data_IF_177586332709
#
_entry.id   IF_177586332709
#
_cell.length_a   1.000
_cell.length_b   1.000
_cell.length_c   1.000
_cell.angle_alpha   90.00
_cell.angle_beta   90.00
_cell.angle_gamma   90.00
#
_symmetry.space_group_name_H-M   'P 1'
#
loop_
_entity.id
_entity.type
_entity.pdbx_description
1 polymer ?
#
# COMPACT_ATOMS: atom_id res chain seq x y z
N UNK A 1 -38.16 32.81 53.52
CA UNK A 1 -38.32 32.92 52.06
C UNK A 1 -37.10 32.03 51.69
N UNK A 2 -37.31 30.30 51.28
CA UNK A 2 -38.95 29.58 50.85
C UNK A 2 -38.88 28.69 49.83
N UNK A 3 -38.76 27.42 49.95
CA UNK A 3 -38.87 26.65 49.44
C UNK A 3 -38.20 26.09 48.49
N UNK A 4 -37.35 25.05 47.84
CA UNK A 4 -37.94 23.82 48.09
C UNK A 4 -38.55 23.23 47.34
N UNK A 5 -38.55 22.72 45.99
CA UNK A 5 -39.91 21.86 45.38
C UNK A 5 -39.09 20.47 44.72
N UNK A 6 -39.07 19.38 44.82
CA UNK A 6 -38.92 18.31 44.05
C UNK A 6 -40.45 17.95 43.97
N UNK A 7 -40.38 17.18 42.96
CA UNK A 7 -41.88 16.84 42.25
C UNK A 7 -41.63 15.07 41.71
N UNK A 8 -41.75 14.42 42.63
CA UNK A 8 -42.01 12.91 41.64
C UNK A 8 -43.33 12.82 41.89
N UNK A 9 -43.07 11.86 39.93
CA UNK A 9 -44.22 11.12 40.19
C UNK A 9 -43.97 9.83 38.88
N UNK A 10 -43.67 8.75 39.01
CA UNK A 10 -45.32 7.90 38.88
C UNK A 10 -45.83 8.19 37.67
N UNK A 11 -46.44 6.86 36.90
CA UNK A 11 -45.35 5.32 36.78
C UNK A 11 -46.53 4.69 35.79
N UNK A 12 -46.11 3.26 34.95
CA UNK A 12 -47.14 2.33 34.69
C UNK A 12 -47.39 2.60 33.19
N UNK A 13 -47.75 1.73 31.99
CA UNK A 13 -47.62 0.16 32.43
C UNK A 13 -47.81 -0.56 31.01
N UNK A 14 -46.70 -1.48 30.76
CA UNK A 14 -47.19 -3.06 30.71
C UNK A 14 -48.59 -2.99 29.29
N UNK A 15 -49.03 -3.83 28.49
CA UNK A 15 -48.73 -5.19 28.67
C UNK A 15 -48.24 -5.73 27.07
N UNK A 16 -48.51 -6.85 26.82
CA UNK A 16 -48.49 -8.32 27.43
C UNK A 16 -47.64 -9.32 26.04
N UNK A 17 -46.94 -10.37 26.59
CA UNK A 17 -47.35 -12.05 26.28
C UNK A 17 -48.26 -12.67 24.78
N UNK A 18 -48.16 -13.21 24.08
CA UNK A 18 -47.65 -14.70 24.78
C UNK A 18 -47.13 -15.51 23.47
N UNK A 19 -46.47 -16.50 23.48
CA UNK A 19 -46.50 -17.85 22.96
C UNK A 19 -47.71 -18.34 21.66
N UNK A 20 -47.36 -19.06 20.94
CA UNK A 20 -47.22 -20.67 20.99
C UNK A 20 -46.53 -21.60 20.07
N UNK A 21 -46.31 -22.52 20.47
CA UNK A 21 -45.17 -24.08 20.20
C UNK A 21 -46.25 -24.74 18.91
N UNK A 22 -45.25 -25.31 18.16
CA UNK A 22 -46.00 -26.99 17.46
C UNK A 22 -44.74 -27.50 17.20
N UNK A 23 -44.61 -28.38 17.70
CA UNK A 23 -44.36 -29.61 17.93
C UNK A 23 -44.68 -31.02 16.64
N UNK A 24 -43.94 -32.02 15.97
CA UNK A 24 -44.34 -32.96 15.10
C UNK A 24 -43.76 -33.02 14.46
N UNK A 25 -42.66 -34.47 14.23
CA UNK A 25 -43.03 -35.55 14.65
C UNK A 25 -42.87 -36.33 13.69
N UNK A 26 -41.97 -37.15 13.29
CA UNK A 26 -42.07 -38.40 12.18
C UNK A 26 -40.34 -38.98 12.26
N UNK A 27 -40.55 -40.20 12.65
CA UNK A 27 -39.11 -41.07 12.76
C UNK A 27 -39.20 -42.21 11.98
N UNK A 28 -38.02 -42.63 11.58
CA UNK A 28 -37.50 -43.54 10.78
C UNK A 28 -36.36 -43.47 9.81
N UNK A 29 -34.92 -43.86 10.26
CA UNK A 29 -34.13 -45.13 10.57
C UNK A 29 -33.85 -45.47 9.76
N UNK A 30 -32.22 -45.83 9.40
CA UNK A 30 -31.59 -46.70 8.96
C UNK A 30 -30.42 -46.85 7.86
N UNK A 31 -29.15 -46.71 7.81
CA UNK A 31 -28.22 -47.23 6.59
C UNK A 31 -27.31 -46.72 6.51
N UNK A 32 -26.51 -47.61 7.42
CA UNK A 32 -24.87 -47.44 7.45
C UNK A 32 -23.96 -47.55 6.18
N UNK A 33 -22.93 -46.76 5.71
CA UNK A 33 -21.87 -47.19 4.98
C UNK A 33 -20.79 -46.17 4.41
N UNK A 34 -19.83 -46.64 5.41
CA UNK A 34 -18.73 -46.07 5.05
C UNK A 34 -17.95 -46.93 3.55
N UNK A 35 -17.78 -46.25 2.38
CA UNK A 35 -15.92 -46.81 2.04
C UNK A 35 -15.71 -46.12 1.30
N UNK A 36 -14.27 -45.28 1.45
CA UNK A 36 -13.35 -45.14 0.30
C UNK A 36 -13.34 -46.32 -1.08
N UNK A 37 -12.91 -45.54 -2.60
CA UNK A 37 -12.89 -46.15 -3.44
C UNK A 37 -11.64 -45.26 -3.79
N UNK A 38 -10.68 -45.85 -3.88
CA UNK A 38 -9.18 -45.49 -4.98
C UNK A 38 -9.00 -45.08 -6.09
N UNK A 39 -8.20 -44.80 -6.84
CA UNK A 39 -7.77 -44.55 -7.67
C UNK A 39 -7.50 -45.61 -8.66
N UNK A 40 -7.85 -45.88 -10.14
CA UNK A 40 -7.30 -46.05 -11.09
C UNK A 40 -7.14 -45.06 -12.84
N UNK A 41 -5.68 -45.54 -13.07
CA UNK A 41 -5.56 -45.28 -13.99
C UNK A 41 -5.69 -45.18 -14.91
N UNK A 42 -6.16 -44.66 -16.47
CA UNK A 42 -6.78 -45.17 -17.42
C UNK A 42 -6.11 -44.12 -18.68
N UNK A 43 -5.06 -44.95 -18.88
CA UNK A 43 -4.37 -44.17 -20.25
C UNK A 43 -5.48 -44.75 -21.44
N UNK A 44 -6.30 -43.64 -22.45
CA UNK A 44 -6.87 -44.27 -23.82
C UNK A 44 -6.48 -42.71 -24.58
N UNK A 45 -5.66 -42.71 -25.36
CA UNK A 45 -5.44 -41.87 -26.45
C UNK A 45 -7.02 -41.93 -27.35
N UNK A 46 -7.55 -40.32 -27.63
CA UNK A 46 -7.13 -39.88 -29.35
C UNK A 46 -8.29 -38.74 -29.03
N UNK A 47 -7.63 -38.06 -29.85
CA UNK A 47 -8.41 -37.06 -30.84
C UNK A 47 -9.83 -35.94 -30.68
N UNK A 48 -9.69 -34.85 -29.98
CA UNK A 48 -10.93 -33.69 -29.90
C UNK A 48 -10.07 -32.41 -29.68
N UNK A 49 -10.35 -31.57 -30.75
CA UNK A 49 -9.17 -30.39 -31.01
C UNK A 49 -10.46 -29.12 -30.46
N UNK A 50 -10.27 -28.81 -29.17
CA UNK A 50 -10.80 -27.73 -28.80
C UNK A 50 -8.99 -26.62 -27.98
N UNK A 51 -8.68 -25.74 -28.92
CA UNK A 51 -7.71 -24.61 -28.60
C UNK A 51 -8.45 -23.53 -27.51
N UNK A 52 -8.78 -23.93 -25.87
CA UNK A 52 -8.93 -23.35 -25.48
C UNK A 52 -7.24 -23.06 -25.20
N UNK A 53 -6.19 -21.53 -25.88
CA UNK A 53 -5.25 -21.30 -25.29
C UNK A 53 -5.47 -21.14 -24.02
N UNK A 54 -4.62 -22.06 -23.52
CA UNK A 54 -3.77 -21.74 -21.97
C UNK A 54 -2.95 -20.55 -21.71
N UNK A 55 -3.56 -19.35 -21.91
CA UNK A 55 -2.62 -18.00 -21.39
C UNK A 55 -1.34 -18.91 -21.20
N UNK A 56 0.27 -19.53 -21.09
CA UNK A 56 1.39 -19.11 -20.04
C UNK A 56 0.97 -17.90 -19.06
N UNK A 57 1.00 -18.38 -17.70
CA UNK A 57 1.15 -17.35 -16.89
C UNK A 57 2.25 -16.70 -16.65
N UNK A 58 2.40 -15.57 -17.41
CA UNK A 58 2.96 -14.68 -18.04
C UNK A 58 4.82 -14.27 -16.41
N UNK A 59 5.00 -15.55 -15.94
CA UNK A 59 5.78 -15.22 -15.21
C UNK A 59 7.00 -14.33 -15.41
N UNK A 60 6.58 -13.12 -14.70
CA UNK A 60 7.69 -11.44 -15.08
C UNK A 60 8.85 -11.56 -15.14
N UNK A 61 9.21 -12.22 -16.23
CA UNK A 61 10.87 -12.35 -16.73
C UNK A 61 11.04 -11.89 -17.48
N UNK A 62 11.15 -10.75 -17.89
CA UNK A 62 11.33 -9.82 -18.61
C UNK A 62 11.93 -8.82 -18.40
N UNK A 63 13.57 -8.48 -18.61
CA UNK A 63 14.31 -7.29 -18.36
C UNK A 63 13.59 -6.46 -19.58
N UNK A 64 12.98 -6.06 -19.54
CA UNK A 64 12.75 -4.42 -20.42
C UNK A 64 12.58 -3.48 -19.99
N UNK A 65 13.63 -2.37 -19.52
CA UNK A 65 13.63 -1.50 -20.21
C UNK A 65 12.93 -0.63 -19.34
N UNK A 66 12.89 -0.86 -17.78
CA UNK A 66 12.06 -0.36 -17.07
C UNK A 66 12.30 -0.74 -15.62
N UNK A 67 12.48 -0.13 -14.83
CA UNK A 67 12.87 -0.17 -13.13
C UNK A 67 11.01 -0.43 -12.91
N UNK A 68 11.01 -2.33 -12.19
CA UNK A 68 9.64 -2.43 -11.32
C UNK A 68 9.10 -1.67 -11.04
N UNK A 69 9.64 -0.93 -9.84
CA UNK A 69 8.84 0.36 -9.06
C UNK A 69 8.14 1.27 -9.96
N UNK A 70 8.98 1.75 -10.98
CA UNK A 70 8.14 2.37 -11.81
C UNK A 70 6.75 2.38 -12.73
N UNK A 71 6.92 0.89 -13.33
CA UNK A 71 6.15 0.54 -13.58
C UNK A 71 4.66 0.43 -12.79
N UNK A 72 5.17 -0.21 -11.72
CA UNK A 72 3.77 -0.40 -10.71
C UNK A 72 3.27 1.40 -10.37
N UNK A 73 4.24 1.70 -10.16
CA UNK A 73 3.73 3.30 -9.95
C UNK A 73 3.49 3.98 -11.22
N UNK A 74 3.50 3.64 -12.54
CA UNK A 74 2.67 3.97 -13.33
C UNK A 74 1.09 3.28 -13.54
N UNK A 75 0.88 2.08 -12.77
CA UNK A 75 -0.07 1.51 -13.28
C UNK A 75 0.00 0.39 -14.29
N UNK A 76 1.34 -0.29 -14.84
CA UNK A 76 1.44 -0.79 -16.09
C UNK A 76 1.63 -2.09 -15.50
N UNK A 77 1.10 -2.66 -14.51
CA UNK A 77 0.68 -4.15 -14.16
C UNK A 77 -1.09 -4.20 -13.29
N UNK A 78 -1.71 -5.18 -13.61
CA UNK A 78 -2.62 -5.91 -13.31
C UNK A 78 -2.46 -6.29 -11.85
N UNK A 79 -3.51 -5.63 -10.65
CA UNK A 79 -3.23 -6.04 -9.39
C UNK A 79 -3.48 -7.37 -9.25
N UNK A 80 -3.30 -8.19 -8.34
CA UNK A 80 -4.26 -9.48 -8.04
C UNK A 80 -5.36 -9.15 -7.02
N UNK A 81 -5.42 -8.29 -6.63
CA UNK A 81 -6.48 -7.50 -5.57
C UNK A 81 -6.43 -6.15 -4.72
N UNK A 82 -7.43 -5.92 -4.37
CA UNK A 82 -8.06 -4.57 -3.56
C UNK A 82 -8.24 -4.78 -2.27
N UNK A 83 -7.81 -4.12 -1.42
CA UNK A 83 -8.25 -4.25 0.21
C UNK A 83 -8.85 -2.70 0.10
N UNK A 84 -9.96 -2.40 1.04
CA UNK A 84 -10.96 -1.48 1.63
C UNK A 84 -10.25 -1.30 2.83
N UNK A 85 -10.93 0.26 3.56
CA UNK A 85 -10.89 0.71 4.95
C UNK A 85 -9.56 1.15 5.05
N UNK A 86 -8.34 1.93 4.23
CA UNK A 86 -7.77 2.35 4.34
C UNK A 86 -7.40 3.85 4.25
N UNK A 87 -7.19 4.14 5.38
CA UNK A 87 -6.81 6.16 5.10
C UNK A 87 -5.98 6.69 5.66
N UNK A 88 -4.92 7.81 4.86
CA UNK A 88 -4.08 8.48 5.15
C UNK A 88 -4.17 10.07 5.57
N UNK A 89 -3.59 10.36 6.56
CA UNK A 89 -3.60 11.99 7.45
C UNK A 89 -2.35 12.49 6.15
N UNK A 90 -2.43 13.77 5.67
CA UNK A 90 -1.69 14.37 4.85
C UNK A 90 -1.21 15.56 6.02
N UNK A 91 -0.69 16.18 5.72
CA UNK A 91 0.15 17.28 6.78
C UNK A 91 1.19 17.74 5.99
N UNK A 92 1.62 19.15 6.27
CA UNK A 92 2.63 19.82 5.68
C UNK A 92 2.95 21.11 6.62
N UNK A 93 4.37 21.30 6.64
CA UNK A 93 4.84 22.67 7.54
C UNK A 93 5.97 23.27 7.35
N UNK A 94 6.07 24.70 7.56
CA UNK A 94 7.31 24.94 6.94
C UNK A 94 7.21 26.74 7.22
N UNK A 95 7.01 27.61 6.27
CA UNK A 95 6.95 29.08 6.44
C UNK A 95 5.28 29.40 6.83
N UNK A 96 4.41 28.31 6.94
CA UNK A 96 3.25 28.30 7.75
C UNK A 96 2.74 26.87 7.70
N UNK A 97 1.63 26.21 8.22
CA UNK A 97 1.12 25.23 8.79
C UNK A 97 0.02 24.83 8.15
N UNK A 98 -0.43 24.42 6.97
CA UNK A 98 -1.77 23.82 6.16
C UNK A 98 -2.55 22.73 7.29
N UNK A 99 -3.78 22.62 7.60
CA UNK A 99 -4.49 21.96 8.00
C UNK A 99 -4.56 20.91 7.38
N UNK A 100 -4.43 19.72 8.65
CA UNK A 100 -4.01 18.02 7.86
C UNK A 100 -5.73 17.68 7.22
N UNK A 101 -4.89 17.11 6.28
CA UNK A 101 -6.49 16.07 5.71
C UNK A 101 -6.48 15.22 5.99
N UNK A 102 -7.16 14.09 6.30
CA UNK A 102 -7.97 12.79 6.12
C UNK A 102 -8.55 12.20 5.11
N UNK A 103 -7.74 11.34 3.84
CA UNK A 103 -8.37 10.63 3.00
C UNK A 103 -8.77 9.03 2.78
N UNK A 104 -9.18 8.67 2.35
CA UNK A 104 -9.38 7.07 2.02
C UNK A 104 -7.90 7.30 1.14
N UNK A 105 -7.34 5.46 0.89
CA UNK A 105 -6.33 4.84 -0.17
C UNK A 105 -6.91 3.80 -0.57
N UNK A 106 -6.86 4.22 -1.59
CA UNK A 106 -7.15 2.61 -2.46
C UNK A 106 -5.80 2.00 -2.86
N UNK A 107 -6.36 0.83 -1.78
CA UNK A 107 -5.01 0.15 -1.61
C UNK A 107 -5.33 -1.36 -2.94
N UNK A 108 -4.34 -1.99 -3.43
CA UNK A 108 -4.02 -3.01 -4.18
C UNK A 108 -2.89 -3.91 -4.00
N UNK A 109 -2.84 -4.71 -3.88
CA UNK A 109 -1.68 -5.70 -3.83
C UNK A 109 -1.37 -6.75 -5.25
N UNK A 110 0.14 -7.23 -5.46
CA UNK A 110 0.76 -7.45 -6.13
C UNK A 110 0.89 -9.02 -5.94
N UNK A 111 0.85 -10.15 -6.71
CA UNK A 111 1.36 -11.22 -6.02
C UNK A 111 2.53 -11.61 -7.21
N UNK A 112 4.00 -12.09 -6.73
CA UNK A 112 5.12 -11.74 -7.50
C UNK A 112 5.76 -13.09 -7.51
N UNK A 113 5.63 -13.70 -8.33
CA UNK A 113 5.86 -15.58 -8.21
C UNK A 113 7.55 -15.57 -8.02
N UNK A 114 8.16 -14.83 -7.94
CA UNK A 114 9.51 -15.29 -7.53
C UNK A 114 10.31 -14.58 -5.94
N UNK A 115 10.27 -16.03 -5.55
CA UNK A 115 10.70 -16.70 -4.34
C UNK A 115 11.90 -15.35 -4.06
N UNK A 116 11.19 -14.89 -2.62
CA UNK A 116 11.86 -13.91 -1.42
C UNK A 116 11.28 -12.56 -1.59
N UNK A 117 10.82 -11.81 -2.32
CA UNK A 117 10.10 -10.90 -2.78
C UNK A 117 8.76 -10.61 -1.72
N UNK A 118 8.81 -9.38 -1.14
CA UNK A 118 7.67 -9.54 -0.40
C UNK A 118 6.58 -8.60 -1.46
N UNK A 119 5.20 -8.97 -1.52
CA UNK A 119 4.35 -8.31 -1.63
C UNK A 119 3.45 -7.29 -1.95
N UNK A 120 4.12 -6.38 -3.42
CA UNK A 120 4.19 -5.02 -2.68
C UNK A 120 2.54 -4.64 -3.00
N UNK A 121 2.51 -3.82 -1.75
CA UNK A 121 0.98 -3.13 -1.65
C UNK A 121 1.00 -1.82 -2.00
N UNK A 122 0.23 -1.31 -2.93
CA UNK A 122 0.34 0.04 -4.15
C UNK A 122 -1.14 0.69 -3.16
N UNK A 123 -0.33 1.94 -2.64
CA UNK A 123 -1.78 2.63 -1.92
C UNK A 123 -1.62 4.00 -2.29
N UNK A 124 -3.45 4.39 -3.04
CA UNK A 124 -3.14 5.87 -4.25
C UNK A 124 -4.43 6.57 -3.54
N UNK A 125 -3.81 7.77 -2.96
CA UNK A 125 -4.87 8.73 -2.19
C UNK A 125 -5.23 9.80 -3.73
N UNK A 126 -6.56 9.98 -3.78
CA UNK A 126 -6.51 10.97 -4.86
C UNK A 126 -6.93 12.28 -3.85
N UNK A 127 -6.17 13.44 -4.48
CA UNK A 127 -6.42 14.88 -4.10
C UNK A 127 -7.57 15.91 -4.57
N UNK A 128 -7.94 14.80 -5.62
CA UNK A 128 -9.79 15.69 -5.93
C UNK A 128 -10.58 16.09 -4.84
N UNK A 129 -10.87 15.51 -4.08
CA UNK A 129 -11.73 15.90 -3.13
C UNK A 129 -11.02 17.61 -2.15
N UNK A 130 -10.52 17.64 -2.71
CA UNK A 130 -9.61 19.08 -1.97
C UNK A 130 -9.75 20.13 -3.13
N UNK A 131 -10.27 19.83 -3.81
CA UNK A 131 -10.92 20.63 -5.34
C UNK A 131 -9.24 20.83 -6.73
N UNK A 132 -9.46 21.26 -7.93
CA UNK A 132 -8.56 21.41 -8.48
C UNK A 132 -7.40 21.26 -8.48
N UNK A 133 -7.00 22.10 -7.52
CA UNK A 133 -5.49 22.62 -7.34
C UNK A 133 -4.50 22.06 -6.08
N UNK A 134 -5.49 20.73 -5.76
CA UNK A 134 -4.79 19.71 -4.47
C UNK A 134 -4.68 20.57 -3.10
N UNK A 135 -3.73 19.92 -2.87
CA UNK A 135 -3.24 20.73 -1.03
C UNK A 135 -2.26 21.22 -1.42
N UNK A 136 -2.52 22.76 -0.56
CA UNK A 136 -1.56 23.77 -0.67
C UNK A 136 -0.67 23.40 0.55
N UNK A 137 0.68 23.96 0.28
CA UNK A 137 1.55 23.70 0.98
C UNK A 137 2.96 24.78 1.01
N UNK A 138 3.56 25.05 1.78
CA UNK A 138 4.53 25.80 1.74
C UNK A 138 5.56 25.69 0.87
N UNK A 139 6.62 26.55 0.38
CA UNK A 139 7.26 26.49 -0.51
C UNK A 139 8.63 25.45 -0.37
N UNK A 140 8.67 25.72 0.99
CA UNK A 140 10.22 24.45 1.76
C UNK A 140 9.41 24.58 2.82
N UNK A 141 10.21 23.06 3.18
CA UNK A 141 9.01 22.40 4.60
C UNK A 141 9.32 21.03 4.62
N UNK A 142 8.55 20.52 4.73
CA UNK A 142 8.31 18.71 5.67
C UNK A 142 6.85 18.30 5.05
N UNK A 143 6.40 17.46 4.66
CA UNK A 143 5.43 16.76 4.01
C UNK A 143 5.52 15.65 5.36
N UNK A 144 4.39 15.52 6.17
CA UNK A 144 3.85 14.21 7.15
C UNK A 144 2.85 13.63 6.01
N UNK A 145 3.04 12.25 5.72
CA UNK A 145 1.61 10.91 5.72
C UNK A 145 2.44 9.78 6.42
N UNK A 146 0.95 10.11 7.18
CA UNK A 146 0.62 8.75 7.82
C UNK A 146 -0.59 7.96 7.44
N UNK A 147 -0.02 6.46 6.92
CA UNK A 147 -1.29 5.64 6.82
C UNK A 147 -1.59 4.59 7.56
N UNK A 148 -2.96 4.59 7.83
CA UNK A 148 -3.61 3.88 8.66
C UNK A 148 -4.08 2.78 8.11
N UNK A 149 -4.43 1.64 8.88
CA UNK A 149 -4.79 0.60 8.12
C UNK A 149 -6.32 0.35 8.11
N UNK A 150 -7.31 -0.33 8.30
CA UNK A 150 -8.93 -0.69 8.69
C UNK A 150 -9.54 -0.67 9.63
N UNK A 151 -8.03 -0.97 10.81
CA UNK A 151 -8.37 -0.71 12.40
C UNK A 151 -7.67 0.08 12.92
N UNK A 152 -7.63 1.17 11.95
CA UNK A 152 -7.17 2.82 12.25
C UNK A 152 -5.34 2.58 13.14
N UNK A 153 -4.74 1.60 12.76
CA UNK A 153 -3.73 1.52 13.44
C UNK A 153 -2.75 1.77 12.50
N UNK A 154 -1.61 2.85 13.00
CA UNK A 154 -0.40 3.36 11.86
C UNK A 154 0.42 2.15 11.26
N UNK A 155 0.27 2.09 9.80
CA UNK A 155 1.24 1.22 9.17
C UNK A 155 2.66 1.73 8.56
N UNK A 156 2.50 3.18 8.27
CA UNK A 156 4.03 3.91 8.37
C UNK A 156 3.74 5.47 8.02
N UNK A 157 4.35 6.27 8.72
CA UNK A 157 4.65 7.63 9.00
C UNK A 157 5.50 7.93 7.89
N UNK A 158 5.43 8.66 7.19
CA UNK A 158 6.16 9.32 5.97
C UNK A 158 6.77 10.64 6.55
N UNK A 159 8.29 10.92 6.54
CA UNK A 159 8.10 12.26 6.50
C UNK A 159 9.37 12.88 5.26
N UNK A 160 8.74 13.76 4.99
CA UNK A 160 9.83 14.08 3.41
C UNK A 160 9.89 15.50 3.42
N UNK A 161 11.00 15.75 3.32
CA UNK A 161 11.86 17.26 3.70
C UNK A 161 11.56 17.98 1.73
N UNK A 162 11.40 18.76 1.76
CA UNK A 162 11.49 19.37 0.08
C UNK A 162 11.81 20.85 0.22
N UNK A 163 12.46 21.57 -0.98
CA UNK A 163 12.68 23.01 -0.79
C UNK A 163 12.42 23.33 -2.43
N UNK A 164 11.41 23.69 -2.92
CA UNK A 164 10.84 24.41 -4.34
C UNK A 164 10.51 25.80 -4.27
N UNK A 165 11.63 26.83 -3.65
CA UNK A 165 11.39 28.06 -3.40
C UNK A 165 12.15 28.61 -4.56
N UNK A 166 12.33 27.91 -5.68
CA UNK A 166 13.09 27.83 -6.52
C UNK A 166 12.14 27.67 -8.17
N UNK A 167 10.73 26.99 -7.73
CA UNK A 167 10.09 26.76 -8.95
C UNK A 167 9.31 27.70 -9.14
N UNK A 168 9.68 27.70 -11.09
CA UNK A 168 9.05 28.80 -11.68
C UNK A 168 7.67 28.66 -11.68
N UNK A 169 6.56 29.61 -11.72
CA UNK A 169 5.12 29.57 -11.66
C UNK A 169 4.64 28.85 -12.76
N UNK A 170 3.25 28.02 -12.97
CA UNK A 170 3.01 27.26 -13.88
C UNK A 170 3.97 26.19 -13.95
N UNK A 171 4.98 25.77 -13.59
CA UNK A 171 5.67 24.10 -13.28
C UNK A 171 4.99 23.24 -12.52
N UNK A 172 5.52 22.10 -12.88
CA UNK A 172 5.59 20.48 -12.38
C UNK A 172 6.51 20.35 -11.82
N UNK A 173 6.56 18.82 -10.88
CA UNK A 173 7.91 18.73 -10.92
C UNK A 173 7.33 17.23 -10.13
N UNK A 174 8.46 16.09 -9.25
CA UNK A 174 8.10 15.10 -8.49
C UNK A 174 8.96 15.50 -7.50
N UNK A 175 8.48 14.18 -5.91
CA UNK A 175 9.88 14.10 -5.09
C UNK A 175 9.49 12.18 -5.03
N UNK A 176 10.12 11.64 -5.13
CA UNK A 176 10.40 10.17 -4.32
C UNK A 176 11.46 10.03 -3.59
N UNK A 177 10.52 9.89 -2.02
CA UNK A 177 11.06 8.83 -0.63
C UNK A 177 11.28 7.93 -0.58
N UNK A 178 12.34 7.57 -0.88
CA UNK A 178 12.39 5.56 -0.82
C UNK A 178 13.37 5.10 0.65
N UNK A 179 12.42 4.07 0.82
CA UNK A 179 13.26 3.80 2.18
C UNK A 179 13.71 1.90 1.74
N UNK A 180 15.01 1.53 1.58
CA UNK A 180 15.37 0.46 1.31
C UNK A 180 16.08 0.10 2.85
N UNK A 181 15.94 -1.23 3.03
CA UNK A 181 17.19 -2.60 3.37
C UNK A 181 18.08 -2.93 2.77
N UNK A 182 19.49 -2.58 3.39
CA UNK A 182 20.49 -2.43 2.88
C UNK A 182 21.49 -3.53 4.18
N UNK A 183 22.38 -4.19 3.19
CA UNK A 183 23.27 -4.98 4.01
C UNK A 183 24.32 -4.31 4.58
N UNK A 184 24.69 -4.55 5.88
CA UNK A 184 25.29 -3.69 6.74
C UNK A 184 26.60 -4.78 6.27
N UNK A 185 28.12 -3.52 5.48
CA UNK A 185 29.17 -4.42 4.89
C UNK A 185 29.84 -4.26 6.75
N UNK A 186 30.07 -5.31 7.03
CA UNK A 186 31.16 -5.23 8.13
C UNK A 186 32.63 -5.38 7.52
N UNK A 187 33.69 -4.25 8.00
CA UNK A 187 34.67 -4.01 7.72
C UNK A 187 35.67 -4.89 8.14
N UNK A 188 35.46 -6.37 7.14
CA UNK A 188 36.62 -6.45 7.09
C UNK A 188 37.72 -6.39 5.79
N UNK A 189 38.82 -5.26 6.70
CA UNK A 189 40.11 -5.08 5.85
C UNK A 189 41.01 -6.44 6.02
N UNK A 190 40.47 -7.35 5.26
CA UNK A 190 41.52 -8.59 5.32
C UNK A 190 41.45 -8.92 4.06
N UNK A 191 42.77 -8.85 3.19
CA UNK A 191 43.52 -9.62 2.35
C UNK A 191 42.92 -10.72 2.06
N UNK A 192 42.28 -11.23 1.03
CA UNK A 192 41.71 -12.72 1.06
C UNK A 192 41.21 -12.49 -0.71
N UNK A 193 41.29 -13.42 -1.60
CA UNK A 193 41.76 -14.05 -3.14
C UNK A 193 39.76 -13.69 -2.87
N UNK A 194 39.37 -12.92 -3.80
CA UNK A 194 38.01 -12.91 -4.45
C UNK A 194 37.95 -14.53 -5.33
N UNK A 195 36.70 -15.15 -4.99
CA UNK A 195 35.91 -16.20 -5.65
C UNK A 195 35.23 -15.92 -6.51
N UNK A 196 35.47 -16.24 -7.57
CA UNK A 196 33.83 -15.51 -8.27
C UNK A 196 32.98 -16.68 -8.51
N UNK A 197 32.09 -16.62 -7.72
CA UNK A 197 31.00 -17.75 -7.76
C UNK A 197 29.27 -17.91 -6.83
N UNK A 198 29.24 -17.54 -5.82
CA UNK A 198 28.06 -17.19 -5.42
C UNK A 198 28.14 -16.25 -4.43
N UNK A 199 26.77 -15.45 -4.04
CA UNK A 199 26.61 -14.58 -3.66
C UNK A 199 26.59 -13.44 -3.45
N UNK A 200 26.49 -12.84 -4.84
CA UNK A 200 25.99 -11.32 -5.43
C UNK A 200 24.62 -11.27 -5.44
N UNK A 201 23.60 -12.28 -5.16
CA UNK A 201 22.47 -12.06 -5.15
C UNK A 201 21.80 -11.60 -3.63
N UNK A 202 22.42 -12.36 -2.52
CA UNK A 202 22.29 -12.28 -1.35
C UNK A 202 22.55 -10.82 -0.56
N UNK A 203 23.43 -9.53 -1.31
CA UNK A 203 23.82 -8.20 -1.08
C UNK A 203 22.55 -7.35 -1.83
N UNK A 204 21.67 -7.87 -2.48
CA UNK A 204 20.64 -7.15 -3.27
C UNK A 204 19.88 -5.66 -1.98
N UNK A 205 19.97 -4.53 -1.88
CA UNK A 205 18.95 -3.93 -1.57
C UNK A 205 17.52 -3.46 -1.70
N UNK A 206 16.93 -4.22 -0.60
CA UNK A 206 15.39 -4.14 -0.92
C UNK A 206 14.65 -3.01 -0.72
N UNK A 207 13.97 -2.88 -1.85
CA UNK A 207 12.83 -1.49 -1.66
C UNK A 207 11.74 -1.96 -0.50
N UNK A 208 11.85 -1.64 0.52
CA UNK A 208 10.56 -2.10 1.69
C UNK A 208 9.37 -0.51 1.50
N UNK A 209 10.00 0.94 1.28
CA UNK A 209 8.91 1.56 0.91
C UNK A 209 8.87 2.74 0.01
N UNK A 210 7.96 3.37 -0.45
CA UNK A 210 8.10 4.49 -1.39
C UNK A 210 6.97 5.08 -1.54
N UNK A 211 7.29 6.25 -1.13
CA UNK A 211 6.13 7.51 -1.48
C UNK A 211 6.46 8.59 -2.54
N UNK A 212 5.79 8.96 -3.64
CA UNK A 212 5.92 9.19 -4.59
C UNK A 212 4.38 10.31 -4.56
N UNK A 213 5.38 11.92 -4.67
CA UNK A 213 4.53 13.35 -4.36
C UNK A 213 4.71 14.09 -5.52
N UNK A 214 3.96 14.47 -6.35
CA UNK A 214 3.61 15.36 -7.26
C UNK A 214 3.13 16.88 -7.21
N UNK A 215 4.61 17.83 -7.46
CA UNK A 215 4.08 19.22 -7.25
C UNK A 215 3.77 20.05 -8.45
N UNK A 216 2.84 20.93 -8.35
CA UNK A 216 2.42 21.93 -8.82
C UNK A 216 2.66 23.52 -8.48
N UNK A 217 3.04 24.50 -8.76
CA UNK A 217 3.16 26.05 -9.00
C UNK A 217 1.59 26.39 -9.62
N UNK A 218 1.30 27.11 -9.23
CA UNK A 218 0.15 28.53 -9.80
C UNK A 218 0.98 29.72 -9.93
N UNK A 219 -0.06 30.23 -11.05
CA UNK A 219 0.07 31.86 -11.36
C UNK A 219 0.57 32.71 -10.61
N UNK A 220 0.30 32.65 -9.11
CA UNK A 220 0.97 33.30 -8.16
C UNK A 220 2.16 32.83 -7.34
N UNK A 221 2.70 31.65 -7.59
CA UNK A 221 3.43 30.68 -7.71
C UNK A 221 3.87 30.17 -5.48
N UNK A 222 2.21 29.98 -5.62
CA UNK A 222 1.98 29.04 -4.90
C UNK A 222 1.97 27.30 -5.22
N UNK A 223 2.61 26.80 -4.01
CA UNK A 223 2.86 25.44 -4.22
C UNK A 223 1.76 24.50 -3.77
N UNK A 224 1.44 23.53 -4.64
CA UNK A 224 0.50 22.10 -4.43
C UNK A 224 0.79 21.08 -4.48
N UNK A 225 0.78 19.97 -3.56
CA UNK A 225 0.24 18.07 -4.37
C UNK A 225 -1.02 18.44 -4.84
N UNK A 226 -0.26 17.57 -6.21
CA UNK A 226 -2.09 17.65 -7.00
C UNK A 226 -2.29 15.82 -7.65
N UNK A 227 -2.85 15.81 -8.33
CA UNK A 227 -3.67 14.57 -8.67
C UNK A 227 -3.69 13.29 -7.40
N UNK A 228 -2.42 13.33 -7.74
CA UNK A 228 -2.65 11.81 -6.49
C UNK A 228 -1.38 11.45 -5.78
N UNK A 229 -1.08 10.85 -4.49
CA UNK A 229 -0.05 10.59 -3.68
C UNK A 229 0.22 8.99 -4.06
N UNK A 230 0.97 8.38 -4.44
CA UNK A 230 1.41 6.81 -4.22
C UNK A 230 2.46 6.74 -3.51
N UNK A 231 1.59 5.39 -2.98
CA UNK A 231 2.58 4.79 -1.77
C UNK A 231 2.79 3.18 -1.93
N UNK A 232 4.13 2.94 -1.63
CA UNK A 232 4.19 1.84 -1.62
C UNK A 232 4.70 1.03 -0.23
N UNK A 233 4.52 -0.14 -0.12
CA UNK A 233 4.69 -0.38 1.20
C UNK A 233 4.38 -1.81 1.33
N UNK A 234 4.99 -2.59 2.68
CA UNK A 234 4.67 -4.21 2.64
C UNK A 234 3.86 -4.09 3.79
N UNK A 235 3.26 -5.60 3.95
CA UNK A 235 2.54 -5.90 5.42
C UNK A 235 3.32 -6.96 6.00
N UNK A 236 4.62 -7.38 5.98
CA UNK A 236 5.24 -7.66 6.81
C UNK A 236 6.73 -6.85 6.72
N UNK A 237 7.47 -7.09 7.82
CA UNK A 237 8.46 -7.03 8.38
C UNK A 237 9.33 -8.01 7.18
N UNK A 238 10.31 -7.10 6.79
CA UNK A 238 11.32 -7.95 5.67
C UNK A 238 11.94 -8.87 6.60
N UNK A 239 11.85 -9.82 6.68
CA UNK A 239 12.88 -10.96 7.58
C UNK A 239 14.15 -11.64 6.49
N UNK A 240 15.45 -10.82 6.17
CA UNK A 240 16.15 -11.62 5.55
C UNK A 240 17.07 -12.64 6.05
N UNK A 241 16.88 -14.41 5.78
CA UNK A 241 17.29 -15.13 6.59
C UNK A 241 18.68 -14.95 5.80
N UNK A 242 19.62 -14.28 5.67
CA UNK A 242 20.86 -14.45 5.05
C UNK A 242 22.20 -14.29 6.15
N UNK A 243 21.74 -13.84 7.37
CA UNK A 243 23.03 -14.15 8.56
C UNK A 243 23.92 -12.68 8.55
N UNK A 244 23.37 -11.76 7.92
CA UNK A 244 23.59 -10.55 7.69
C UNK A 244 23.08 -9.67 8.24
N UNK A 245 23.53 -8.59 8.85
CA UNK A 245 22.76 -7.56 9.30
C UNK A 245 22.44 -6.45 8.35
N UNK A 246 21.51 -6.00 8.47
CA UNK A 246 20.28 -5.04 7.46
C UNK A 246 19.94 -3.84 8.70
N UNK A 247 20.36 -3.07 7.71
CA UNK A 247 19.76 -1.24 8.09
C UNK A 247 18.71 -0.37 6.91
N UNK A 248 17.66 0.19 7.43
CA UNK A 248 17.36 1.43 6.58
C UNK A 248 17.90 2.29 6.45
N UNK A 249 18.27 2.11 5.08
CA UNK A 249 18.38 3.38 4.31
C UNK A 249 17.53 4.13 3.59
N UNK A 250 17.17 5.81 3.96
CA UNK A 250 16.06 6.35 3.15
C UNK A 250 17.26 7.38 2.42
N UNK A 251 15.94 7.12 1.04
CA UNK A 251 16.82 8.80 -0.50
C UNK A 251 15.54 8.97 -0.66
N UNK A 252 16.27 10.67 -1.11
CA UNK A 252 15.02 11.51 -1.04
C UNK A 252 15.79 11.72 -2.41
N UNK A 253 14.57 11.58 -3.87
CA UNK A 253 15.25 11.83 -5.45
C UNK A 253 13.78 12.86 -5.88
N UNK A 254 14.81 13.99 -6.64
CA UNK A 254 13.93 15.00 -7.67
C UNK A 254 14.59 14.84 -9.03
N UNK A 255 13.72 14.90 -9.70
CA UNK A 255 14.08 15.34 -11.20
C UNK A 255 14.92 16.21 -11.14
N UNK A 256 16.40 16.20 -11.78
CA UNK A 256 17.40 17.24 -12.23
C UNK A 256 17.80 17.72 -13.33
N UNK A 257 17.22 17.02 -14.47
CA UNK A 257 17.27 17.72 -16.37
C UNK A 257 15.99 17.26 -16.72
N UNK A 258 15.07 18.20 -17.19
CA UNK A 258 14.85 19.09 -16.01
C UNK A 258 14.14 18.87 -14.41
N UNK A 259 14.39 20.23 -13.73
CA UNK A 259 14.23 20.01 -12.60
C UNK A 259 13.07 20.00 -12.57
N UNK A 260 11.95 20.97 -13.39
CA UNK A 260 10.56 21.52 -13.54
C UNK A 260 10.28 21.74 -15.37
N UNK A 261 8.96 20.99 -15.11
CA UNK A 261 8.29 20.97 -16.14
C UNK A 261 7.35 21.92 -16.53
N UNK A 262 7.27 22.48 -17.49
CA UNK A 262 6.27 23.45 -17.47
C UNK A 262 4.54 23.32 -17.82
N UNK A 263 4.18 23.50 -16.86
CA UNK A 263 2.15 22.75 -16.86
C UNK A 263 1.69 23.26 -18.28
N UNK A 264 1.86 22.07 -19.39
CA UNK A 264 1.00 22.68 -20.30
C UNK A 264 -0.61 22.00 -20.31
#
# INVERSE_FOLDING_TARGET
>A
MGNVCACDATSNSQCSTATDCTRSGRRLKSGLRLKSRQLRSGRHTDTGRSTRSSWPSSSISRSLLGNFEESILKGRFSPSGRIEGFTAEIGASGSYCPQHVTLPVQVTYYDISEHSAPSPFLGVISLEPLGKKGYSIPKAGTIQVTLFNPNKTVVKMFLVTYNFGDMPVNHMTFLRHRIFLVPVEEGVEGKGEASPGGGLLDRKKILCYLIHLRFQSSKSGKIYLHNDIRLLFSRKSIEVDTGIPYELKSFTEVPRNPKYSPRV
#
